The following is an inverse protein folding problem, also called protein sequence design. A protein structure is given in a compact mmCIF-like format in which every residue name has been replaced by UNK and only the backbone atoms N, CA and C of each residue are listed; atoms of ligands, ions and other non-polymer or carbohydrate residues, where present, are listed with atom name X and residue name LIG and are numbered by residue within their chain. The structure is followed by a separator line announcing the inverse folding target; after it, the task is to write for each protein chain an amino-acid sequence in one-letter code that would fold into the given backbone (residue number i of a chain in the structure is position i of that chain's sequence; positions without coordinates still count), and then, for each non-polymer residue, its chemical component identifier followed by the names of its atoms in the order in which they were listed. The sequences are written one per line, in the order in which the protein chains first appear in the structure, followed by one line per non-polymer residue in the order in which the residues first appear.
data_IF_624747199525
#
_entry.id   IF_624747199525
#
_cell.length_a   1.000
_cell.length_b   1.000
_cell.length_c   1.000
_cell.angle_alpha   90.00
_cell.angle_beta   90.00
_cell.angle_gamma   90.00
#
_symmetry.space_group_name_H-M   'P 1'
#
loop_
_entity.id
_entity.type
_entity.pdbx_description
1 polymer ?
#
# COMPACT_ATOMS: atom_id res chain seq x y z
N UNK A 1 13.31 -13.05 -6.24
CA UNK A 1 12.77 -12.20 -7.11
C UNK A 1 11.24 -12.62 -7.73
N UNK A 2 10.09 -12.25 -8.29
CA UNK A 2 8.98 -12.23 -9.15
C UNK A 2 9.73 -13.16 -10.50
N UNK A 3 9.13 -14.43 -10.76
CA UNK A 3 9.84 -14.99 -11.82
C UNK A 3 9.28 -14.26 -13.35
N UNK A 4 8.44 -12.98 -13.12
CA UNK A 4 8.40 -11.73 -13.76
C UNK A 4 9.82 -10.86 -14.43
N UNK A 5 10.36 -11.11 -13.37
CA UNK A 5 11.51 -10.09 -13.48
C UNK A 5 13.07 -10.49 -13.81
N UNK A 6 13.00 -11.72 -14.02
CA UNK A 6 14.18 -12.17 -14.98
C UNK A 6 14.16 -13.38 -15.88
N UNK A 7 14.31 -13.56 -17.33
CA UNK A 7 13.46 -14.41 -18.70
C UNK A 7 14.94 -15.39 -18.46
N UNK A 8 16.41 -14.51 -18.01
CA UNK A 8 17.22 -15.50 -18.85
C UNK A 8 18.15 -15.77 -17.84
N UNK A 9 18.21 -15.83 -16.93
CA UNK A 9 18.49 -16.27 -15.18
C UNK A 9 18.20 -17.81 -14.85
N UNK A 10 18.59 -18.80 -15.11
CA UNK A 10 18.12 -20.17 -14.83
C UNK A 10 17.61 -19.92 -13.63
N UNK A 11 16.77 -20.49 -12.64
CA UNK A 11 16.55 -20.71 -11.39
C UNK A 11 17.37 -20.55 -10.74
N UNK A 12 18.57 -20.29 -10.47
CA UNK A 12 19.45 -20.66 -9.56
C UNK A 12 19.12 -20.13 -7.89
N UNK A 13 18.79 -20.90 -7.45
CA UNK A 13 17.94 -20.36 -6.24
C UNK A 13 18.69 -19.57 -5.06
N UNK A 14 20.27 -20.19 -5.25
CA UNK A 14 21.40 -19.23 -4.14
C UNK A 14 21.31 -18.13 -4.75
N UNK A 15 21.43 -17.61 -5.93
CA UNK A 15 21.47 -16.53 -6.52
C UNK A 15 20.30 -16.01 -6.09
N UNK A 16 19.14 -16.79 -6.27
CA UNK A 16 18.02 -15.56 -6.46
C UNK A 16 17.37 -14.85 -4.76
N UNK A 17 18.28 -16.06 -3.70
CA UNK A 17 18.10 -15.76 -2.37
C UNK A 17 19.58 -14.85 -1.60
N UNK A 18 20.39 -14.50 -2.38
CA UNK A 18 21.79 -13.82 -1.90
C UNK A 18 21.35 -12.15 -2.43
N UNK A 19 20.29 -12.09 -3.68
CA UNK A 19 20.52 -11.20 -4.28
C UNK A 19 19.32 -10.75 -3.71
N UNK A 20 17.97 -11.51 -3.14
CA UNK A 20 17.06 -10.84 -2.89
C UNK A 20 17.53 -9.86 -1.47
N UNK A 21 18.53 -11.03 -0.16
CA UNK A 21 18.51 -10.30 0.77
C UNK A 21 19.38 -8.82 0.59
N UNK A 22 20.25 -8.87 -0.56
CA UNK A 22 20.73 -7.60 -0.88
C UNK A 22 19.52 -6.29 -1.29
N UNK A 23 18.97 -6.65 -2.14
CA UNK A 23 17.69 -5.75 -3.02
C UNK A 23 16.71 -5.42 -1.65
N UNK A 24 16.42 -6.02 -0.96
CA UNK A 24 14.96 -5.86 0.37
C UNK A 24 15.56 -5.73 1.42
N UNK A 25 16.68 -5.07 1.84
CA UNK A 25 16.96 -4.89 2.93
C UNK A 25 16.68 -3.37 2.91
N UNK A 26 15.99 -3.13 3.88
CA UNK A 26 15.83 -1.49 4.37
C UNK A 26 16.62 -0.69 5.31
N UNK A 27 17.46 -1.18 6.25
CA UNK A 27 18.33 -0.60 7.18
C UNK A 27 19.54 -0.43 6.05
N UNK A 28 20.01 -0.56 5.46
CA UNK A 28 21.47 -0.76 4.52
C UNK A 28 21.71 0.82 4.07
N UNK A 29 22.18 1.44 4.03
CA UNK A 29 22.62 2.45 3.42
C UNK A 29 23.15 2.53 1.87
N UNK A 30 22.91 3.70 1.13
CA UNK A 30 23.28 3.21 -0.33
C UNK A 30 24.18 2.79 -0.60
N UNK A 31 25.69 2.98 0.06
CA UNK A 31 27.05 3.04 0.05
C UNK A 31 26.89 1.22 0.44
N UNK A 32 26.38 0.80 1.35
CA UNK A 32 26.28 -0.66 1.64
C UNK A 32 25.77 -1.71 0.69
N UNK A 33 24.30 -0.99 -0.25
CA UNK A 33 24.08 -1.63 -0.71
C UNK A 33 24.41 -1.74 -2.06
N UNK A 34 25.73 -0.94 -2.44
CA UNK A 34 26.57 -0.92 -4.16
C UNK A 34 27.48 -2.33 -3.66
N UNK A 35 27.85 -2.00 -2.57
CA UNK A 35 29.32 -2.84 -1.93
C UNK A 35 28.68 -4.18 -2.18
N UNK A 36 27.46 -5.02 -1.37
CA UNK A 36 26.36 -5.87 -1.24
C UNK A 36 26.17 -6.37 -2.98
N UNK A 37 25.51 -5.33 -3.46
CA UNK A 37 25.35 -5.81 -4.88
C UNK A 37 26.21 -6.26 -5.64
N UNK A 38 27.19 -5.37 -5.62
CA UNK A 38 28.82 -6.13 -6.56
C UNK A 38 29.06 -6.98 -6.14
N UNK A 39 29.45 -7.46 -4.68
CA UNK A 39 29.99 -8.79 -4.00
C UNK A 39 28.63 -9.86 -4.79
N UNK A 40 27.71 -9.67 -4.76
CA UNK A 40 26.78 -11.19 -4.94
C UNK A 40 26.80 -11.13 -6.38
N UNK A 41 27.11 -9.81 -7.77
CA UNK A 41 27.43 -10.06 -8.88
C UNK A 41 28.63 -10.55 -9.51
N UNK A 42 29.29 -10.30 -8.59
CA UNK A 42 30.73 -11.30 -9.14
C UNK A 42 30.76 -12.32 -8.33
N UNK A 43 30.76 -12.88 -7.54
CA UNK A 43 30.05 -14.45 -7.03
C UNK A 43 29.83 -15.28 -8.05
N UNK A 44 28.23 -14.76 -8.68
CA UNK A 44 27.87 -15.21 -9.38
C UNK A 44 28.29 -14.82 -11.12
N UNK A 45 29.28 -14.35 -11.14
CA UNK A 45 29.88 -14.14 -12.28
C UNK A 45 28.61 -13.31 -13.52
N UNK A 46 27.68 -12.61 -13.49
CA UNK A 46 26.67 -11.62 -13.71
C UNK A 46 27.08 -9.92 -14.23
N UNK A 47 28.83 -9.55 -14.09
CA UNK A 47 28.66 -8.65 -14.39
C UNK A 47 28.03 -7.81 -16.00
N UNK A 48 28.03 -8.93 -17.19
CA UNK A 48 27.82 -8.13 -18.23
C UNK A 48 26.34 -8.47 -18.60
N UNK A 49 25.70 -9.33 -17.55
CA UNK A 49 24.09 -9.82 -17.60
C UNK A 49 23.10 -8.17 -18.06
N UNK A 50 22.93 -8.04 -19.14
CA UNK A 50 22.04 -7.08 -20.00
C UNK A 50 20.71 -6.77 -18.78
N UNK A 51 19.96 -7.46 -18.37
CA UNK A 51 18.75 -7.10 -17.68
C UNK A 51 19.47 -6.51 -16.40
N UNK A 52 20.82 -7.06 -15.87
CA UNK A 52 20.95 -6.67 -14.08
C UNK A 52 21.34 -5.19 -14.17
N UNK A 53 22.20 -4.99 -15.20
CA UNK A 53 22.90 -3.50 -16.12
C UNK A 53 21.32 -3.04 -16.06
N UNK A 54 20.78 -2.83 -16.72
CA UNK A 54 19.37 -2.57 -17.07
C UNK A 54 19.05 -2.14 -15.76
N UNK A 55 18.75 -3.74 -14.79
CA UNK A 55 17.64 -2.61 -13.49
C UNK A 55 18.65 -1.95 -12.56
N UNK A 56 20.06 -2.16 -12.43
CA UNK A 56 21.27 -1.33 -11.91
C UNK A 56 21.16 -0.06 -12.42
N UNK A 57 20.67 0.08 -13.23
CA UNK A 57 21.02 1.45 -13.84
C UNK A 57 20.09 2.02 -13.49
N UNK A 58 18.65 1.73 -12.92
CA UNK A 58 17.85 2.22 -12.12
C UNK A 58 17.51 2.40 -11.02
N UNK A 59 18.21 1.51 -9.69
CA UNK A 59 18.45 0.88 -8.52
C UNK A 59 17.51 2.41 -7.96
N UNK A 60 18.23 3.51 -7.95
CA UNK A 60 17.55 4.18 -7.14
C UNK A 60 16.16 4.70 -6.92
N UNK A 61 15.38 4.46 -8.40
CA UNK A 61 13.79 3.96 -8.71
C UNK A 61 13.31 2.82 -7.94
N UNK A 62 13.73 1.89 -7.50
CA UNK A 62 13.32 0.74 -6.72
C UNK A 62 14.01 0.27 -5.55
N UNK A 63 15.36 0.58 -5.39
CA UNK A 63 15.80 -0.08 -4.18
C UNK A 63 15.62 0.50 -2.72
N UNK A 64 14.99 0.20 -1.89
CA UNK A 64 14.68 0.59 -0.43
C UNK A 64 15.98 1.56 0.40
N UNK A 65 17.12 1.57 -0.37
CA UNK A 65 17.90 1.71 0.51
C UNK A 65 17.88 3.52 0.29
N UNK A 66 17.56 3.50 -1.41
CA UNK A 66 17.72 5.00 -1.43
C UNK A 66 16.51 5.78 -1.16
N UNK A 67 15.32 4.93 -0.56
CA UNK A 67 14.19 5.59 0.28
C UNK A 67 13.95 6.02 1.94
N UNK A 68 15.24 5.81 2.30
CA UNK A 68 15.09 5.64 3.91
C UNK A 68 14.53 6.58 4.33
N UNK A 69 14.52 7.82 3.97
CA UNK A 69 14.52 9.64 4.32
C UNK A 69 13.16 9.45 3.84
N UNK A 70 12.10 8.68 2.69
CA UNK A 70 10.99 9.16 2.38
C UNK A 70 10.01 8.54 3.00
N UNK A 71 9.00 9.09 3.42
CA UNK A 71 7.87 8.88 4.08
C UNK A 71 6.96 7.72 3.01
N UNK A 72 7.00 6.76 3.34
CA UNK A 72 6.32 5.80 2.70
C UNK A 72 4.81 4.97 2.99
N UNK A 73 4.55 5.25 4.42
CA UNK A 73 3.64 4.64 5.15
C UNK A 73 3.70 3.25 5.44
N UNK A 74 4.68 2.50 5.24
CA UNK A 74 5.08 1.06 5.14
C UNK A 74 4.98 0.40 3.88
N UNK A 75 4.81 1.21 2.86
CA UNK A 75 4.34 0.90 1.05
C UNK A 75 5.73 0.50 0.36
N UNK A 76 6.77 -0.02 0.82
CA UNK A 76 8.31 -0.31 0.45
C UNK A 76 8.19 -1.60 -0.01
N UNK A 77 7.67 -2.96 -0.28
CA UNK A 77 8.03 -4.11 -0.35
C UNK A 77 6.56 -4.90 -1.46
N UNK A 78 4.85 -4.16 -0.85
CA UNK A 78 4.46 -5.35 -1.38
C UNK A 78 3.20 -5.00 -2.64
N UNK A 79 2.98 -5.02 -3.64
CA UNK A 79 2.21 -5.51 -4.71
C UNK A 79 0.83 -5.82 -3.99
N UNK A 80 0.94 -6.30 -2.69
CA UNK A 80 -0.40 -6.95 -1.88
C UNK A 80 -1.20 -6.15 -1.67
N UNK A 81 -1.04 -4.50 -1.98
CA UNK A 81 -2.00 -3.04 -1.82
C UNK A 81 -3.03 -3.62 -3.13
N UNK A 82 -2.21 -3.26 -4.11
CA UNK A 82 -2.19 -3.34 -5.25
C UNK A 82 -3.30 -4.94 -5.76
N UNK A 83 -3.00 -5.99 -4.98
CA UNK A 83 -2.72 -7.00 -5.59
C UNK A 83 -4.43 -7.34 -4.81
N UNK A 84 -5.39 -6.84 -3.40
CA UNK A 84 -5.82 -7.00 -2.52
C UNK A 84 -7.16 -6.42 -2.93
N UNK A 85 -6.69 -5.33 -4.22
CA UNK A 85 -7.91 -3.95 -3.96
C UNK A 85 -8.07 -4.44 -5.76
N UNK A 86 -7.03 -5.00 -6.13
CA UNK A 86 -7.58 -5.79 -7.75
C UNK A 86 -8.50 -7.01 -7.45
N UNK A 87 -8.08 -7.51 -6.41
CA UNK A 87 -8.80 -8.78 -6.08
C UNK A 87 -10.36 -8.64 -5.40
N UNK A 88 -10.50 -7.65 -4.89
CA UNK A 88 -11.87 -6.92 -4.39
C UNK A 88 -12.63 -6.75 -5.41
N UNK A 89 -12.15 -5.58 -6.53
CA UNK A 89 -12.70 -5.00 -7.76
C UNK A 89 -12.67 -6.21 -9.08
N UNK A 90 -11.95 -7.32 -8.97
CA UNK A 90 -12.41 -8.07 -10.01
C UNK A 90 -13.81 -9.45 -9.04
N UNK A 91 -14.24 -8.94 -8.47
CA UNK A 91 -15.49 -9.57 -7.90
C UNK A 91 -16.88 -9.19 -8.42
N UNK A 92 -16.79 -7.35 -8.56
CA UNK A 92 -17.59 -6.33 -9.15
C UNK A 92 -17.35 -5.80 -10.60
N UNK A 93 -16.37 -6.46 -11.26
CA UNK A 93 -16.12 -6.64 -12.38
C UNK A 93 -16.35 -7.74 -13.49
N UNK A 94 -17.07 -7.61 -14.77
CA UNK A 94 -16.91 -8.09 -15.62
C UNK A 94 -16.86 -8.01 -16.86
N UNK A 95 -16.04 -8.58 -17.84
CA UNK A 95 -15.59 -7.57 -19.26
C UNK A 95 -16.99 -7.78 -20.19
N UNK A 96 -18.51 -8.22 -19.46
CA UNK A 96 -19.37 -7.90 -20.60
C UNK A 96 -20.41 -7.10 -19.70
N UNK A 97 -19.76 -6.38 -18.95
CA UNK A 97 -21.04 -5.06 -18.43
C UNK A 97 -21.25 -4.08 -19.12
N UNK A 98 -22.29 -3.36 -19.92
CA UNK A 98 -22.60 -2.24 -19.95
C UNK A 98 -22.07 -1.36 -18.90
N UNK A 99 -21.66 0.00 -19.63
CA UNK A 99 -21.15 1.10 -18.60
C UNK A 99 -21.85 1.75 -17.28
N UNK A 100 -23.22 1.47 -17.81
CA UNK A 100 -24.80 1.85 -16.37
C UNK A 100 -24.66 0.63 -15.24
N UNK A 101 -24.03 -1.36 -15.81
CA UNK A 101 -23.84 -1.66 -14.86
C UNK A 101 -22.61 -1.94 -13.97
N UNK A 102 -21.47 -1.46 -15.33
CA UNK A 102 -20.61 -1.17 -14.24
C UNK A 102 -19.92 -0.51 -13.07
N UNK A 103 -20.72 1.04 -13.13
CA UNK A 103 -20.76 2.06 -12.60
C UNK A 103 -21.50 1.64 -11.21
N UNK A 104 -22.90 1.26 -10.97
CA UNK A 104 -23.24 0.86 -9.82
C UNK A 104 -22.96 -0.30 -9.90
N UNK A 105 -21.99 -1.77 -9.96
CA UNK A 105 -21.53 -2.59 -9.71
C UNK A 105 -19.91 -1.73 -8.65
N UNK A 106 -19.62 -0.55 -9.32
CA UNK A 106 -18.14 -0.01 -9.12
C UNK A 106 -18.81 0.64 -7.45
N UNK A 107 -19.91 1.45 -7.59
CA UNK A 107 -20.35 2.46 -6.32
C UNK A 107 -20.71 1.42 -5.56
N UNK A 108 -21.43 -0.53 -5.49
CA UNK A 108 -21.55 -0.88 -4.87
C UNK A 108 -20.44 -1.40 -3.67
N UNK A 109 -18.93 -1.36 -4.70
CA UNK A 109 -17.61 -2.18 -4.33
C UNK A 109 -17.30 -1.17 -3.31
N UNK A 110 -17.65 0.69 -3.67
CA UNK A 110 -17.19 1.46 -2.72
C UNK A 110 -18.00 1.38 -1.21
N UNK A 111 -19.51 1.48 -1.77
CA UNK A 111 -19.82 1.40 -0.14
C UNK A 111 -19.87 0.06 0.77
N UNK A 112 -19.43 -1.27 0.14
CA UNK A 112 -18.44 -2.20 0.82
C UNK A 112 -17.28 -1.76 1.33
N UNK A 113 -16.07 -1.44 0.90
CA UNK A 113 -15.35 -0.55 1.11
C UNK A 113 -15.17 -0.21 2.79
N UNK A 114 -16.38 1.31 2.18
CA UNK A 114 -16.68 2.28 3.46
C UNK A 114 -17.69 1.71 4.43
N UNK A 115 -17.84 0.37 4.64
CA UNK A 115 -18.84 -0.04 5.55
C UNK A 115 -18.13 -1.13 6.23
N UNK A 116 -16.86 -1.59 5.74
CA UNK A 116 -15.65 -2.27 6.39
C UNK A 116 -14.76 -1.20 7.04
N UNK A 117 -14.38 -0.23 6.90
CA UNK A 117 -14.25 0.95 7.12
C UNK A 117 -15.16 1.68 8.52
N UNK A 118 -16.06 1.54 8.32
CA UNK A 118 -16.82 2.16 9.82
C UNK A 118 -17.15 0.90 10.82
N UNK A 119 -16.73 -0.29 10.15
CA UNK A 119 -16.76 -1.73 11.35
C UNK A 119 -15.77 -1.31 11.65
N UNK A 120 -14.31 -0.97 11.12
CA UNK A 120 -13.18 -1.01 11.89
C UNK A 120 -13.13 0.28 12.84
N UNK A 121 -13.53 1.58 12.25
CA UNK A 121 -13.15 2.80 13.32
C UNK A 121 -14.17 2.62 14.52
N UNK A 122 -15.14 1.68 14.25
CA UNK A 122 -16.47 1.69 15.45
C UNK A 122 -15.51 0.68 16.95
N UNK A 123 -14.75 -0.53 15.91
CA UNK A 123 -13.94 -1.09 17.03
C UNK A 123 -12.57 -0.79 17.42
N UNK A 124 -12.31 0.56 16.93
CA UNK A 124 -10.84 1.15 17.05
C UNK A 124 -11.57 1.90 18.06
N UNK A 125 -12.58 2.82 17.98
CA UNK A 125 -13.33 3.45 19.20
C UNK A 125 -13.77 2.81 20.70
N UNK A 126 -14.28 1.25 20.04
CA UNK A 126 -14.75 0.63 21.44
C UNK A 126 -14.50 -0.91 22.03
N UNK A 127 -13.51 -1.10 21.45
CA UNK A 127 -12.75 -2.05 22.20
C UNK A 127 -11.10 -1.60 22.02
N UNK A 128 -10.88 -1.78 23.61
CA UNK A 128 -9.38 -1.32 24.14
C UNK A 128 -8.64 -2.92 23.46
N UNK A 129 -7.25 -2.59 22.78
CA UNK A 129 -6.60 -3.49 22.65
C UNK A 129 -5.90 -4.32 24.11
N UNK A 130 -5.30 -5.04 24.12
CA UNK A 130 -4.76 -5.82 25.15
C UNK A 130 -3.58 -5.39 24.98
N UNK A 131 -2.82 -5.08 26.11
CA UNK A 131 -1.68 -4.55 26.40
C UNK A 131 -1.18 -6.35 26.69
N UNK A 132 0.37 -6.37 26.01
CA UNK A 132 0.76 -7.53 26.47
C UNK A 132 1.58 -6.85 27.99
N UNK A 133 2.04 -5.63 27.82
CA UNK A 133 3.23 -5.26 29.09
C UNK A 133 2.38 -4.50 30.21
N UNK A 134 2.92 -3.88 31.26
CA UNK A 134 3.02 -2.75 31.86
C UNK A 134 3.16 -1.82 31.37
N UNK A 135 3.65 -1.71 30.35
CA UNK A 135 4.48 -0.28 30.22
C UNK A 135 3.19 1.16 29.69
N UNK A 136 3.55 2.40 30.54
CA UNK A 136 2.63 3.13 29.99
C UNK A 136 2.56 3.52 28.74
N UNK A 137 3.69 3.61 28.33
CA UNK A 137 3.48 4.45 26.33
C UNK A 137 2.93 3.64 25.83
N UNK A 138 2.90 1.74 26.30
CA UNK A 138 1.97 1.23 25.36
C UNK A 138 0.76 1.02 25.73
N UNK A 139 0.55 1.70 26.93
CA UNK A 139 -0.79 1.55 27.11
C UNK A 139 -1.43 3.42 26.42
N UNK A 140 -0.60 3.92 26.65
CA UNK A 140 -0.96 5.00 26.13
C UNK A 140 -1.02 5.53 24.21
N UNK A 141 -0.72 4.36 23.95
CA UNK A 141 -0.85 4.24 22.61
C UNK A 141 -1.65 3.10 22.04
N UNK A 142 -2.57 2.33 23.23
CA UNK A 142 -3.79 1.78 23.00
C UNK A 142 -4.85 2.63 22.73
N UNK A 143 -4.93 3.57 23.48
CA UNK A 143 -5.54 4.96 23.14
C UNK A 143 -5.57 6.16 22.18
N UNK A 144 -4.54 6.10 21.67
CA UNK A 144 -4.33 6.83 20.36
C UNK A 144 -4.26 5.90 19.05
N UNK A 145 -3.69 5.00 18.66
CA UNK A 145 -3.50 4.40 17.70
C UNK A 145 -4.99 3.74 17.08
N UNK A 146 -4.98 3.31 15.70
CA UNK A 146 -5.88 2.43 15.70
C UNK A 146 -5.61 0.96 15.83
N UNK A 147 -6.58 -0.23 15.77
CA UNK A 147 -6.40 -1.56 16.76
C UNK A 147 -5.31 -1.69 15.72
N UNK A 148 -4.75 -1.69 14.40
CA UNK A 148 -3.87 -2.64 13.59
C UNK A 148 -2.69 -2.09 13.94
N UNK A 149 -2.64 -0.39 13.69
CA UNK A 149 -0.95 -0.13 14.29
C UNK A 149 -0.83 -0.52 15.53
N UNK A 150 -1.95 -0.33 16.46
CA UNK A 150 -1.50 -0.53 18.10
C UNK A 150 -0.87 -1.93 18.20
N UNK A 151 -0.93 -3.06 17.54
CA UNK A 151 -0.68 -4.56 17.28
C UNK A 151 0.81 -4.17 16.92
N UNK A 152 1.22 -3.53 15.62
CA UNK A 152 2.42 -3.16 14.95
C UNK A 152 3.66 -2.46 16.31
N UNK A 153 3.09 -1.30 16.36
CA UNK A 153 3.99 -0.62 17.97
C UNK A 153 3.96 -1.51 19.04
N UNK A 154 3.02 -2.62 19.52
CA UNK A 154 3.25 -3.34 20.61
C UNK A 154 4.28 -4.43 20.38
N UNK A 155 4.36 -4.71 18.89
CA UNK A 155 5.81 -5.42 19.01
C UNK A 155 7.08 -4.74 18.44
N UNK A 156 7.31 -3.62 18.32
CA UNK A 156 8.32 -2.69 18.73
C UNK A 156 8.68 -2.38 19.71
N UNK A 157 7.46 -2.30 21.14
CA UNK A 157 7.64 -2.11 22.61
C UNK A 157 8.11 -3.61 22.86
N UNK A 158 7.65 -4.68 22.70
CA UNK A 158 8.22 -6.27 22.89
C UNK A 158 9.68 -5.91 22.26
N UNK A 159 9.95 -5.87 21.31
CA UNK A 159 11.25 -5.86 21.18
C UNK A 159 12.02 -5.00 21.07
N UNK A 160 11.39 -3.74 21.85
CA UNK A 160 12.57 -2.72 22.92
C UNK A 160 12.50 -3.47 24.21
N UNK A 161 11.84 -4.16 24.64
CA UNK A 161 11.95 -4.87 25.87
C UNK A 161 12.74 -5.95 25.98
N UNK A 162 12.55 -6.79 25.13
CA UNK A 162 13.59 -7.90 25.15
C UNK A 162 14.37 -8.18 24.21
N UNK A 163 14.91 -7.19 23.32
CA UNK A 163 15.78 -8.05 22.19
C UNK A 163 16.39 -6.56 21.90
N UNK A 164 16.70 -5.46 22.95
CA UNK A 164 17.44 -3.81 23.06
C UNK A 164 18.55 -3.89 23.86
N UNK A 165 19.94 -3.67 23.58
CA UNK A 165 20.48 -3.39 24.76
C UNK A 165 21.45 -2.08 24.38
N UNK A 166 21.87 -1.11 25.46
CA UNK A 166 22.67 -0.20 25.27
C UNK A 166 24.09 -0.71 24.89
N UNK A 167 24.77 -0.36 24.16
CA UNK A 167 26.26 -1.05 23.64
C UNK A 167 27.03 0.43 24.30
N UNK A 168 26.29 1.81 23.80
CA UNK A 168 27.06 3.25 24.06
C UNK A 168 26.49 4.30 24.12
N UNK A 169 26.86 5.36 24.97
CA UNK A 169 26.38 6.35 25.61
C UNK A 169 27.35 7.84 25.45
N UNK A 170 26.89 8.62 24.33
CA UNK A 170 28.01 9.55 24.54
C UNK A 170 26.90 10.98 24.22
N UNK A 171 27.68 12.52 24.88
CA UNK A 171 26.89 13.72 24.57
C UNK A 171 27.29 14.39 24.09
N UNK A 172 27.00 14.91 22.87
CA UNK A 172 27.24 16.21 21.83
C UNK A 172 26.64 17.29 21.57
N UNK A 173 27.32 18.28 22.13
CA UNK A 173 26.38 19.48 21.34
C UNK A 173 24.84 19.68 21.93
N UNK A 174 24.47 19.00 22.83
CA UNK A 174 23.40 18.94 23.89
C UNK A 174 22.52 18.27 23.47
N UNK A 175 23.37 16.82 22.64
CA UNK A 175 22.61 16.08 22.37
C UNK A 175 22.67 14.67 23.39
N UNK A 176 22.18 13.62 23.80
CA UNK A 176 22.37 12.71 23.95
C UNK A 176 22.47 11.47 22.77
N UNK A 177 23.69 10.92 22.44
CA UNK A 177 23.16 9.77 21.45
C UNK A 177 23.51 8.20 21.86
N UNK A 178 22.52 7.96 21.92
CA UNK A 178 22.35 6.13 22.55
C UNK A 178 22.38 5.06 21.40
N UNK A 179 24.25 4.36 21.54
CA UNK A 179 24.06 3.37 20.19
C UNK A 179 23.23 2.34 21.43
N UNK A 180 22.12 1.53 20.31
CA UNK A 180 21.14 0.56 20.62
C UNK A 180 21.91 -0.73 19.81
N UNK A 181 21.82 -1.73 20.34
CA UNK A 181 22.47 -3.36 20.12
C UNK A 181 20.89 -4.15 20.07
N UNK A 182 21.03 -4.73 18.90
CA UNK A 182 19.45 -5.61 18.82
C UNK A 182 20.42 -7.30 19.12
N UNK A 183 19.73 -7.73 19.99
CA UNK A 183 20.23 -8.68 20.62
C UNK A 183 20.26 -10.28 19.44
N UNK A 184 19.65 -10.17 18.82
CA UNK A 184 19.45 -11.49 17.22
C UNK A 184 20.17 -10.66 16.38
N UNK A 185 20.67 -9.47 16.02
CA UNK A 185 21.68 -9.10 14.89
C UNK A 185 23.16 -8.43 15.70
N UNK A 186 23.70 -8.17 14.59
CA UNK A 186 25.22 -7.89 14.56
C UNK A 186 24.64 -6.08 14.56
N UNK A 187 24.10 -5.55 14.46
CA UNK A 187 23.83 -4.08 13.68
C UNK A 187 23.31 -3.34 14.73
N UNK A 188 24.23 -2.40 15.11
CA UNK A 188 23.58 -1.36 16.08
C UNK A 188 22.97 0.15 15.80
N UNK A 189 22.33 0.78 15.94
CA UNK A 189 21.77 1.70 15.68
C UNK A 189 21.97 3.40 16.76
N UNK A 190 22.40 4.14 16.09
CA UNK A 190 22.37 5.92 17.01
C UNK A 190 20.96 6.29 16.90
N UNK A 191 20.65 6.45 18.59
CA UNK A 191 19.34 6.98 18.64
C UNK A 191 19.87 8.71 18.94
N UNK A 192 19.87 9.91 18.78
CA UNK A 192 19.59 10.58 19.26
C UNK A 192 18.57 11.31 19.61
N UNK A 193 18.60 12.21 21.21
CA UNK A 193 17.68 12.22 22.27
C UNK A 193 17.62 13.85 22.16
N UNK A 194 17.14 15.05 22.26
CA UNK A 194 17.64 16.05 22.66
C UNK A 194 16.13 15.75 23.73
N UNK A 195 16.91 16.05 25.24
CA UNK A 195 16.80 16.36 26.27
C UNK A 195 15.25 17.42 26.62
N UNK A 196 15.62 18.64 26.45
CA UNK A 196 14.94 20.07 26.04
C UNK A 196 13.66 19.83 25.46
N UNK A 197 13.62 19.39 24.45
CA UNK A 197 12.28 19.52 23.00
C UNK A 197 12.33 17.77 23.32
N UNK A 198 12.39 16.85 24.02
CA UNK A 198 11.85 15.17 23.53
C UNK A 198 12.12 14.87 22.32
N UNK A 199 12.56 16.05 21.35
CA UNK A 199 12.98 15.12 19.85
C UNK A 199 13.87 13.68 19.59
N UNK A 200 13.55 12.63 19.18
CA UNK A 200 14.13 11.40 19.05
C UNK A 200 14.49 10.96 17.35
N UNK A 201 15.82 11.05 16.84
CA UNK A 201 15.76 10.35 16.24
C UNK A 201 16.21 9.33 15.81
N UNK A 202 16.40 8.03 15.19
CA UNK A 202 16.96 7.12 15.26
C UNK A 202 17.23 6.81 13.37
N UNK A 203 18.71 6.10 13.22
CA UNK A 203 19.73 5.99 12.03
C UNK A 203 18.52 4.51 11.40
N UNK A 204 18.18 3.77 12.37
CA UNK A 204 17.16 2.69 11.42
C UNK A 204 16.26 3.27 10.70
N UNK A 205 15.99 4.95 10.43
CA UNK A 205 15.24 5.38 9.90
C UNK A 205 13.39 4.66 9.58
N UNK A 206 13.25 3.83 10.57
CA UNK A 206 12.23 3.40 10.61
C UNK A 206 10.94 4.07 10.90
N UNK A 207 10.74 5.17 11.71
CA UNK A 207 9.91 5.93 11.79
C UNK A 207 9.49 7.00 10.66
N UNK A 208 10.76 7.40 9.97
CA UNK A 208 10.75 8.15 8.49
C UNK A 208 10.07 7.34 7.68
N UNK A 209 10.52 5.91 7.40
CA UNK A 209 9.67 5.50 6.44
C UNK A 209 8.15 5.33 6.91
N UNK A 210 7.88 4.78 8.27
CA UNK A 210 6.99 3.89 8.41
C UNK A 210 5.52 4.93 9.49
N UNK A 211 6.22 6.11 9.80
CA UNK A 211 5.49 6.85 11.07
C UNK A 211 5.07 5.77 11.94
N UNK A 212 6.04 4.95 12.41
CA UNK A 212 5.54 4.34 13.81
C UNK A 212 7.06 4.33 14.63
N UNK A 213 7.06 4.68 15.76
CA UNK A 213 8.06 4.71 16.43
C UNK A 213 9.17 3.28 16.38
N UNK A 214 9.94 2.96 16.42
CA UNK A 214 10.79 1.56 16.37
C UNK A 214 11.24 1.34 17.24
N UNK A 215 11.55 0.00 17.86
CA UNK A 215 12.28 -0.33 18.89
C UNK A 215 13.25 0.79 20.09
N UNK A 216 14.23 0.97 19.31
CA UNK A 216 15.45 1.90 19.46
C UNK A 216 14.97 3.11 20.09
N UNK A 217 13.96 3.95 19.84
CA UNK A 217 13.44 5.37 20.29
C UNK A 217 12.26 4.67 21.71
N UNK A 218 11.85 3.50 21.33
CA UNK A 218 10.92 3.14 22.65
C UNK A 218 12.08 2.88 23.76
N UNK A 219 13.07 2.38 23.45
CA UNK A 219 13.97 1.98 24.46
C UNK A 219 14.75 2.74 24.74
N UNK A 220 15.00 3.69 24.04
CA UNK A 220 15.44 5.42 24.88
C UNK A 220 14.30 5.76 25.97
N UNK A 221 12.78 6.10 25.70
CA UNK A 221 11.66 6.52 25.80
C UNK A 221 11.64 6.01 27.59
N UNK A 222 11.31 4.61 27.20
CA UNK A 222 11.68 4.02 28.95
C UNK A 222 12.79 4.17 29.23
N UNK A 223 14.22 4.01 28.88
CA UNK A 223 15.44 4.86 29.71
C UNK A 223 15.20 6.30 30.35
N UNK A 224 14.74 7.48 29.54
CA UNK A 224 14.38 8.20 29.85
C UNK A 224 13.07 8.59 30.89
N UNK A 225 12.29 7.55 31.20
CA UNK A 225 11.06 7.47 31.83
C UNK A 225 9.95 8.36 31.24
N UNK A 226 10.03 8.01 29.80
CA UNK A 226 8.61 9.23 29.04
C UNK A 226 7.79 8.27 28.99
N UNK A 227 6.13 8.50 29.64
CA UNK A 227 5.33 7.39 30.16
C UNK A 227 4.41 7.78 28.96
N UNK A 228 4.26 8.64 27.58
CA UNK A 228 3.56 8.86 26.49
C UNK A 228 4.67 9.17 25.29
N UNK A 229 3.75 8.51 24.17
CA UNK A 229 4.73 9.47 22.86
C UNK A 229 4.60 10.70 22.67
N UNK A 230 5.94 11.04 22.49
CA UNK A 230 5.85 12.78 22.17
C UNK A 230 5.04 13.22 21.14
N UNK A 231 4.32 14.00 20.86
CA UNK A 231 3.21 14.39 20.06
C UNK A 231 3.76 14.40 18.88
N UNK A 232 4.85 15.01 18.25
CA UNK A 232 5.25 14.69 16.85
C UNK A 232 5.67 13.21 16.19
N UNK A 233 5.46 12.47 17.24
CA UNK A 233 5.44 10.72 16.73
C UNK A 233 4.40 10.53 16.42
N UNK A 234 2.90 10.77 17.28
CA UNK A 234 2.29 10.48 16.62
C UNK A 234 1.42 11.12 15.75
N UNK A 235 1.23 10.09 13.97
CA UNK A 235 1.02 10.96 12.89
C UNK A 235 -0.67 10.49 12.82
N UNK A 236 -1.25 11.98 12.30
CA UNK A 236 -2.64 11.54 12.14
C UNK A 236 -2.88 10.50 11.48
N UNK A 237 -2.59 9.82 10.54
CA UNK A 237 -2.69 8.86 9.74
C UNK A 237 -3.32 7.52 10.31
N UNK A 238 -2.17 7.22 11.55
CA UNK A 238 -2.29 5.87 12.43
C UNK A 238 -3.43 5.75 13.98
N UNK A 239 -3.52 7.44 13.69
CA UNK A 239 -4.28 7.49 15.26
C UNK A 239 -5.86 7.42 14.90
N UNK A 240 -6.50 7.07 16.03
CA UNK A 240 -7.99 6.87 15.87
C UNK A 240 -8.69 8.46 15.52
N UNK A 241 -8.13 9.27 15.61
CA UNK A 241 -8.33 10.69 14.83
C UNK A 241 -8.38 10.88 13.56
N UNK A 242 -7.66 10.01 12.99
CA UNK A 242 -8.13 10.57 11.27
C UNK A 242 -9.38 10.78 10.58
N UNK A 243 -10.12 10.09 11.15
CA UNK A 243 -11.81 10.24 10.96
C UNK A 243 -12.29 11.49 11.64
N UNK A 244 -11.74 12.60 11.41
CA UNK A 244 -12.12 13.97 11.95
C UNK A 244 -11.80 14.94 10.93
N UNK A 245 -11.06 14.67 9.83
CA UNK A 245 -11.40 15.59 8.84
C UNK A 245 -12.85 15.05 7.65
N UNK A 246 -13.92 16.45 7.89
CA UNK A 246 -14.96 16.36 7.36
C UNK A 246 -14.19 16.27 5.69
N UNK A 247 -15.23 14.92 5.29
CA UNK A 247 -15.13 14.69 3.77
C UNK A 247 -15.96 15.03 3.11
N UNK A 248 -15.23 16.02 1.84
CA UNK A 248 -16.21 17.43 1.09
C UNK A 248 -16.47 16.36 -0.33
N UNK A 249 -17.76 16.46 -0.77
CA UNK A 249 -18.26 16.16 -2.10
C UNK A 249 -17.01 17.45 -2.76
N UNK A 250 -17.63 17.68 -4.24
CA UNK A 250 -16.72 18.47 -5.09
C UNK A 250 -17.00 19.88 -5.10
N UNK A 251 -18.38 20.02 -3.91
CA UNK A 251 -18.70 21.30 -4.08
C UNK A 251 -18.40 21.98 -3.09
N UNK A 252 -17.68 21.07 -1.97
CA UNK A 252 -17.43 21.87 -0.89
C UNK A 252 -19.07 21.22 -0.10
N UNK A 253 -19.57 20.47 0.19
CA UNK A 253 -20.90 20.04 1.07
C UNK A 253 -20.18 18.74 2.17
N UNK A 254 -20.18 18.56 3.15
CA UNK A 254 -19.64 17.71 3.75
C UNK A 254 -20.23 16.55 3.81
N UNK A 255 -19.72 15.62 2.98
CA UNK A 255 -20.59 14.39 2.56
C UNK A 255 -20.65 13.81 3.51
N UNK A 256 -19.27 13.26 5.06
CA UNK A 256 -19.77 12.54 6.28
C UNK A 256 -19.15 13.52 7.41
N UNK A 257 -20.30 13.77 8.05
CA UNK A 257 -20.28 14.23 9.42
C UNK A 257 -19.43 13.27 10.79
N UNK A 258 -18.08 14.11 10.54
CA UNK A 258 -17.32 13.19 11.96
C UNK A 258 -17.64 13.37 13.02
N UNK A 259 -18.88 12.96 13.84
CA UNK A 259 -19.94 13.65 14.72
C UNK A 259 -18.97 14.02 16.24
N UNK A 260 -18.88 14.61 16.55
CA UNK A 260 -19.03 15.26 18.02
C UNK A 260 -20.45 15.22 18.17
N UNK A 261 -20.57 14.90 19.72
CA UNK A 261 -21.48 14.42 20.59
C UNK A 261 -22.46 16.07 21.10
N UNK A 262 -21.59 16.82 20.72
CA UNK A 262 -22.13 18.36 21.14
C UNK A 262 -22.70 19.18 20.32
N UNK A 263 -22.65 18.91 19.04
CA UNK A 263 -22.89 19.14 17.51
C UNK A 263 -24.30 18.95 17.43
N UNK A 264 -24.79 17.88 17.66
CA UNK A 264 -26.25 17.10 17.44
C UNK A 264 -27.24 17.77 18.28
N UNK A 265 -26.62 18.43 19.56
CA UNK A 265 -28.01 19.50 20.33
C UNK A 265 -27.88 20.95 19.80
N UNK A 266 -27.22 21.05 19.19
CA UNK A 266 -26.97 22.65 18.92
C UNK A 266 -27.78 22.85 17.38
N UNK A 267 -27.19 21.40 16.02
CA UNK A 267 -28.16 21.46 15.03
C UNK A 267 -29.54 20.96 15.14
N UNK A 268 -30.13 20.21 16.37
CA UNK A 268 -31.37 19.90 16.52
C UNK A 268 -32.20 21.40 16.85
N UNK A 269 -31.28 22.41 17.98
CA UNK A 269 -31.90 23.69 17.97
C UNK A 269 -32.53 24.37 16.90
N UNK A 270 -30.75 24.60 16.01
CA UNK A 270 -30.92 25.32 15.22
C UNK A 270 -31.56 24.77 13.73
N UNK A 271 -31.60 23.14 13.99
CA UNK A 271 -32.97 23.29 12.65
C UNK A 271 -34.82 23.54 13.18
N UNK A 272 -34.74 22.85 14.23
CA UNK A 272 -36.10 23.79 14.99
C UNK A 272 -36.44 25.31 15.22
N UNK A 273 -35.32 25.64 14.87
CA UNK A 273 -35.80 27.28 15.19
C UNK A 273 -35.60 27.95 13.59
N UNK A 274 -35.05 26.99 12.44
CA UNK A 274 -35.18 27.23 11.08
C UNK A 274 -36.97 26.54 10.34
N UNK A 275 -37.42 25.27 11.05
CA UNK A 275 -38.84 25.16 10.97
C UNK A 275 -39.98 26.03 11.59
N UNK A 276 -39.67 26.82 12.73
CA UNK A 276 -40.55 27.77 12.85
C UNK A 276 -40.33 29.37 12.43
N UNK A 277 -39.14 29.44 11.92
CA UNK A 277 -38.62 30.62 10.70
C UNK A 277 -39.63 30.16 9.19
N UNK A 278 -39.70 28.78 8.94
CA UNK A 278 -40.23 28.54 7.38
C UNK A 278 -41.72 28.75 7.56
N UNK A 279 -42.43 28.52 8.59
CA UNK A 279 -44.31 28.24 8.73
C UNK A 279 -44.69 29.48 8.63
N UNK A 280 -43.78 30.61 8.58
CA UNK A 280 -44.08 31.84 8.54
C UNK A 280 -44.08 32.85 6.91
N UNK A 281 -43.60 31.74 6.38
CA UNK A 281 -43.59 32.47 4.86
C UNK A 281 -44.20 31.54 3.82
N UNK A 282 -45.90 30.84 3.85
CA UNK A 282 -46.56 29.96 3.14
C UNK A 282 -47.40 31.40 2.25
N UNK A 283 -47.46 32.41 2.27
CA UNK A 283 -48.16 33.03 1.27
C UNK A 283 -47.72 33.75 0.38
N UNK A 284 -47.18 33.65 -0.82
CA UNK A 284 -46.79 34.47 -2.12
C UNK A 284 -45.90 33.75 -3.26
N UNK A 285 -46.50 33.52 -4.66
CA UNK A 285 -45.81 33.49 -5.73
C UNK A 285 -45.14 32.40 -5.93
N UNK A 286 -45.88 31.51 -7.40
CA UNK A 286 -45.25 30.66 -8.41
C UNK A 286 -43.99 31.30 -9.08
N UNK A 287 -43.72 29.99 -9.54
CA UNK A 287 -43.08 29.62 -10.77
C UNK A 287 -41.84 29.96 -11.78
N UNK A 288 -40.81 29.06 -12.32
CA UNK A 288 -39.98 28.65 -13.29
C UNK A 288 -39.74 27.55 -13.21
N UNK A 289 -39.99 26.69 -14.29
CA UNK A 289 -39.48 25.47 -14.43
C UNK A 289 -37.87 25.64 -15.35
N UNK A 290 -37.14 25.18 -14.59
CA UNK A 290 -35.52 25.01 -15.46
C UNK A 290 -35.40 23.51 -15.59
N UNK A 291 -35.02 23.68 -16.97
CA UNK A 291 -34.96 21.98 -17.72
C UNK A 291 -33.69 21.29 -16.95
N UNK A 292 -34.13 20.00 -16.95
CA UNK A 292 -32.62 19.46 -16.59
C UNK A 292 -31.81 19.27 -17.08
N UNK A 293 -31.42 19.82 -18.46
CA UNK A 293 -30.03 19.53 -19.20
C UNK A 293 -29.25 20.76 -18.19
N UNK A 294 -30.26 21.82 -18.38
CA UNK A 294 -29.37 23.66 -17.41
C UNK A 294 -28.76 22.90 -16.47
N UNK A 295 -29.62 22.24 -15.49
CA UNK A 295 -29.43 22.16 -13.99
C UNK A 295 -27.70 20.72 -14.51
N UNK A 296 -27.78 20.07 -14.89
CA UNK A 296 -26.85 18.87 -15.06
C UNK A 296 -25.79 19.93 -15.78
N UNK A 297 -25.73 20.82 -16.73
CA UNK A 297 -24.56 21.56 -16.84
C UNK A 297 -24.15 22.13 -16.15
N UNK A 298 -24.75 23.17 -15.09
CA UNK A 298 -24.48 24.00 -13.83
C UNK A 298 -23.77 22.58 -13.36
N UNK A 299 -24.10 21.54 -12.72
CA UNK A 299 -23.62 20.06 -12.11
C UNK A 299 -22.43 19.84 -12.12
N UNK A 300 -22.33 20.02 -13.60
CA UNK A 300 -20.90 19.53 -14.58
C UNK A 300 -19.49 20.48 -14.18
N UNK A 301 -19.88 21.42 -14.44
CA UNK A 301 -19.48 23.00 -14.93
C UNK A 301 -18.87 22.99 -16.30
N UNK A 302 -19.50 22.60 -17.10
CA UNK A 302 -19.06 22.34 -18.67
C UNK A 302 -20.18 22.02 -19.14
N UNK A 303 -20.61 22.90 -20.46
CA UNK A 303 -21.35 22.48 -21.32
C UNK A 303 -20.95 21.19 -22.16
N UNK A 304 -22.27 20.82 -22.65
CA UNK A 304 -22.04 19.59 -23.86
C UNK A 304 -21.46 19.70 -24.69
N UNK A 305 -20.02 19.33 -25.30
CA UNK A 305 -19.07 19.24 -26.46
C UNK A 305 -20.18 19.11 -27.52
N UNK A 306 -20.42 19.98 -28.56
CA UNK A 306 -20.93 20.02 -29.86
C UNK A 306 -20.31 18.60 -30.60
N UNK A 307 -19.27 18.20 -30.74
CA UNK A 307 -18.67 17.13 -31.35
C UNK A 307 -17.87 16.08 -30.38
N UNK A 308 -17.91 15.26 -29.91
CA UNK A 308 -17.53 13.71 -29.13
C UNK A 308 -16.50 13.09 -29.76
N UNK A 309 -15.78 13.82 -29.97
CA UNK A 309 -14.21 12.35 -30.82
C UNK A 309 -13.52 11.93 -30.21
N UNK A 310 -14.25 10.86 -30.00
CA UNK A 310 -13.92 9.55 -29.39
C UNK A 310 -12.87 8.85 -29.92
N UNK A 311 -11.54 9.38 -29.86
CA UNK A 311 -10.33 8.10 -30.19
C UNK A 311 -11.10 6.70 -29.19
N UNK A 312 -10.76 5.25 -30.42
CA UNK A 312 -10.27 4.02 -29.44
C UNK A 312 -9.39 4.10 -28.55
N UNK A 313 -9.35 3.57 -27.48
CA UNK A 313 -8.33 3.62 -26.12
C UNK A 313 -6.93 2.55 -26.88
N UNK A 314 -6.06 3.39 -26.56
CA UNK A 314 -4.81 2.42 -26.96
C UNK A 314 -4.99 1.12 -26.31
N UNK A 315 -5.38 0.30 -26.48
CA UNK A 315 -5.26 -1.40 -26.27
C UNK A 315 -4.07 -1.66 -25.38
N UNK A 316 -3.74 -1.44 -24.34
CA UNK A 316 -2.90 -1.72 -23.45
C UNK A 316 -2.99 -3.03 -23.12
N UNK A 317 -2.02 -4.29 -23.21
CA UNK A 317 -2.61 -5.79 -22.83
C UNK A 317 -2.11 -6.03 -21.25
N UNK A 318 -2.89 -5.62 -20.29
CA UNK A 318 -2.76 -6.59 -18.90
C UNK A 318 -3.35 -7.66 -18.64
N UNK A 319 -3.11 -8.33 -17.84
CA UNK A 319 -2.71 -9.99 -17.25
C UNK A 319 -4.34 -10.31 -17.39
N UNK A 320 -5.05 -9.55 -17.49
CA UNK A 320 -6.94 -9.81 -17.16
C UNK A 320 -7.70 -9.29 -18.28
N UNK A 321 -7.25 -8.87 -19.42
CA UNK A 321 -8.17 -8.29 -20.42
C UNK A 321 -8.45 -9.36 -21.54
N UNK A 322 -9.24 -10.46 -21.51
CA UNK A 322 -9.68 -11.04 -22.22
C UNK A 322 -11.12 -10.01 -23.19
N UNK A 323 -10.39 -9.68 -24.50
CA UNK A 323 -11.40 -8.96 -25.21
C UNK A 323 -11.54 -9.40 -26.24
N UNK A 324 -12.88 -9.74 -26.63
CA UNK A 324 -13.82 -10.16 -27.98
C UNK A 324 -13.18 -9.68 -29.08
N UNK A 325 -12.31 -9.64 -30.15
CA UNK A 325 -12.70 -9.81 -31.38
C UNK A 325 -13.11 -10.31 -32.52
N UNK A 326 -13.64 -9.42 -32.86
CA UNK A 326 -14.37 -10.92 -34.11
C UNK A 326 -13.40 -11.43 -35.37
N UNK A 327 -13.03 -12.62 -35.55
CA UNK A 327 -12.30 -12.88 -36.73
C UNK A 327 -10.84 -13.30 -36.08
N UNK A 328 -10.57 -13.39 -34.59
CA UNK A 328 -9.27 -13.70 -34.06
C UNK A 328 -9.66 -15.08 -33.21
N UNK A 329 -9.17 -16.14 -33.82
CA UNK A 329 -9.58 -17.44 -33.23
C UNK A 329 -8.87 -17.61 -31.69
N UNK A 330 -9.82 -18.09 -31.24
CA UNK A 330 -10.17 -18.43 -29.58
C UNK A 330 -9.64 -17.25 -28.49
N UNK A 331 -10.24 -16.46 -27.56
CA UNK A 331 -10.21 -15.86 -26.43
C UNK A 331 -9.84 -17.00 -25.58
N UNK A 332 -8.48 -16.60 -25.43
CA UNK A 332 -7.69 -17.08 -23.90
C UNK A 332 -6.57 -16.13 -23.15
N UNK A 333 -7.13 -15.96 -21.87
CA UNK A 333 -6.61 -15.40 -20.89
C UNK A 333 -4.83 -15.49 -20.99
N UNK A 334 -4.14 -15.10 -20.62
CA UNK A 334 -2.25 -15.22 -20.72
C UNK A 334 -2.27 -16.12 -19.61
N UNK A 335 -2.81 -17.33 -20.54
CA UNK A 335 -1.84 -18.99 -19.36
C UNK A 335 -0.53 -18.37 -18.70
N UNK A 336 -0.38 -18.44 -17.09
CA UNK A 336 1.10 -18.51 -17.11
C UNK A 336 2.08 -19.37 -17.13
N UNK A 337 3.47 -19.37 -17.55
CA UNK A 337 4.10 -20.52 -18.15
C UNK A 337 3.89 -22.22 -17.45
N UNK A 338 3.23 -21.84 -15.63
CA UNK A 338 3.39 -22.73 -15.15
C UNK A 338 1.88 -23.34 -15.27
N UNK A 339 0.85 -22.57 -15.84
CA UNK A 339 -0.65 -23.25 -16.47
C UNK A 339 -0.46 -24.27 -17.77
N UNK A 340 0.75 -23.39 -18.46
CA UNK A 340 0.84 -24.21 -19.82
C UNK A 340 1.84 -25.47 -19.37
N UNK A 341 2.46 -25.41 -18.68
CA UNK A 341 3.43 -27.03 -18.32
C UNK A 341 2.77 -27.54 -17.61
N UNK A 342 1.58 -27.51 -16.74
CA UNK A 342 0.32 -28.32 -16.13
C UNK A 342 -0.19 -28.85 -17.10
N UNK A 343 -1.04 -28.52 -18.01
CA UNK A 343 -1.71 -28.31 -19.11
C UNK A 343 -1.06 -29.63 -20.28
N UNK A 344 0.36 -28.84 -20.48
CA UNK A 344 1.15 -30.15 -21.41
C UNK A 344 1.54 -31.12 -21.02
N UNK A 345 1.52 -31.12 -19.27
CA UNK A 345 2.07 -32.36 -18.07
C UNK A 345 1.07 -33.61 -18.44
N UNK A 346 -0.21 -33.27 -18.54
CA UNK A 346 -1.50 -33.79 -18.47
C UNK A 346 -1.73 -34.54 -19.88
N UNK A 347 -0.92 -33.93 -20.50
CA UNK A 347 -0.96 -34.46 -22.18
C UNK A 347 -0.16 -35.50 -22.24
N UNK A 348 -0.93 -36.75 -22.94
CA UNK A 348 -0.36 -37.75 -23.17
C UNK A 348 1.26 -37.40 -24.40
N UNK A 349 2.05 -37.64 -23.99
CA UNK A 349 3.26 -37.86 -25.60
C UNK A 349 2.92 -38.64 -26.04
N UNK A 350 3.15 -38.49 -27.75
CA UNK A 350 2.97 -39.05 -28.95
C UNK A 350 4.15 -39.10 -30.09
N UNK A 351 3.98 -40.07 -30.84
CA UNK A 351 5.27 -40.08 -31.70
C UNK A 351 5.35 -39.29 -32.90
N UNK A 352 5.79 -38.08 -33.09
CA UNK A 352 5.92 -37.24 -33.99
C UNK A 352 6.16 -38.04 -35.21
N UNK A 353 5.63 -37.93 -36.31
CA UNK A 353 5.57 -38.41 -37.39
C UNK A 353 7.16 -37.51 -38.66
N UNK A 354 7.14 -36.31 -38.34
CA UNK A 354 8.51 -35.67 -39.05
C UNK A 354 10.01 -36.21 -37.91
N UNK A 355 9.67 -35.90 -36.67
CA UNK A 355 10.96 -36.21 -36.11
C UNK A 355 11.01 -37.38 -35.83
N UNK A 356 10.35 -38.07 -35.49
CA UNK A 356 10.05 -39.98 -34.93
C UNK A 356 10.77 -39.68 -33.61
N UNK A 357 10.32 -38.52 -33.03
CA UNK A 357 10.55 -38.68 -31.54
C UNK A 357 9.27 -38.61 -30.96
N UNK A 358 9.37 -38.83 -29.49
CA UNK A 358 8.04 -38.97 -28.50
C UNK A 358 8.26 -37.30 -27.91
N UNK A 359 7.29 -36.88 -28.14
CA UNK A 359 6.73 -35.43 -27.78
C UNK A 359 5.10 -34.73 -27.43
N UNK A 360 5.44 -33.78 -26.68
CA UNK A 360 3.67 -33.15 -26.88
C UNK A 360 3.27 -31.95 -28.61
N UNK A 361 4.29 -32.85 -29.46
CA UNK A 361 4.33 -31.31 -31.31
C UNK A 361 3.36 -33.36 -31.81
N UNK A 362 3.03 -32.43 -33.18
CA UNK A 362 2.60 -33.55 -34.23
C UNK A 362 3.23 -32.78 -35.27
N UNK A 363 3.59 -33.82 -36.75
CA UNK A 363 3.97 -32.94 -37.78
C UNK A 363 3.58 -31.42 -38.26
N UNK A 364 2.72 -30.88 -37.60
CA UNK A 364 2.00 -29.68 -37.85
C UNK A 364 2.57 -28.56 -37.20
N UNK A 365 3.09 -28.98 -36.21
CA UNK A 365 4.13 -28.27 -35.35
C UNK A 365 5.36 -28.50 -35.14
N UNK A 366 6.05 -28.98 -35.86
CA UNK A 366 7.41 -30.22 -35.29
C UNK A 366 8.34 -29.18 -35.71
N UNK A 367 9.12 -28.73 -34.38
CA UNK A 367 10.07 -27.90 -34.24
C UNK A 367 11.52 -28.16 -35.00
N UNK A 368 11.46 -28.96 -35.20
CA UNK A 368 12.54 -29.80 -36.50
C UNK A 368 12.11 -30.21 -37.51
N UNK A 369 10.68 -29.29 -38.49
CA UNK A 369 10.10 -29.39 -39.25
C UNK A 369 10.66 -28.19 -40.25
N UNK A 370 11.59 -28.36 -41.35
CA UNK A 370 12.26 -27.21 -42.27
C UNK A 370 11.28 -26.53 -42.86
N UNK A 371 11.08 -25.72 -42.52
CA UNK A 371 9.59 -24.79 -43.20
C UNK A 371 10.00 -24.88 -45.01
#
# INVERSE_FOLDING_TARGET
MPEKVCRDLAPDYDFLQEICKVVWSVEIEPAEFEERWAKVISEFKLENHDWLLQIYDKREMWIPAYFRDLFLCGIMRTTSRSESENNFYTKFANPHLTLVEFYMRFESALDAQRHTQGENDNSSKHKHPECKTCSAIEKFASEVYTTTVFYEFQDEVESALFSCGLDGFKKEFGLEVYTIGEGCRVRKFDVLFNVETFDTSCLCKSFERQGIPCMHMVWVWKAKHIHKIPEAYVLNRWSIMVCKKPIFDLEGNELEQCVQAVDRKRLLNDLWLDLESQSSIVDGSSGGVSSKAQDIELLIGASVPTEILIKPPKVSKNKGTGVHVQGSGSDKRLKSDKEKAVEQSQKKKRLCKGCKKMGYHDIRNCPEKEK
#
